data_IF_838957611918
#
_entry.id   IF_838957611918
#
_cell.length_a   1.000
_cell.length_b   1.000
_cell.length_c   1.000
_cell.angle_alpha   90.00
_cell.angle_beta   90.00
_cell.angle_gamma   90.00
#
_symmetry.space_group_name_H-M   'P 1'
#
loop_
_entity.id
_entity.type
_entity.pdbx_description
1 polymer ?
#
# COMPACT_ATOMS: atom_id res chain seq x y z
N UNK A 1 -37.84 -24.14 -22.23
CA UNK A 1 -36.51 -24.00 -22.39
C UNK A 1 -36.23 -22.51 -22.33
N UNK A 2 -37.01 -21.66 -22.93
CA UNK A 2 -36.26 -20.40 -22.63
C UNK A 2 -36.12 -19.08 -21.15
N UNK A 3 -36.95 -19.88 -20.33
CA UNK A 3 -37.08 -19.32 -18.91
C UNK A 3 -35.69 -19.63 -18.05
N UNK A 4 -34.55 -20.58 -18.49
CA UNK A 4 -33.60 -21.30 -17.82
C UNK A 4 -32.18 -20.57 -18.52
N UNK A 5 -32.66 -20.11 -19.55
CA UNK A 5 -31.51 -19.11 -20.33
C UNK A 5 -31.46 -17.75 -20.27
N UNK A 6 -32.74 -17.05 -19.55
CA UNK A 6 -32.91 -15.91 -18.73
C UNK A 6 -32.46 -15.58 -17.85
N UNK A 7 -32.49 -16.64 -16.41
CA UNK A 7 -31.59 -16.81 -15.22
C UNK A 7 -30.38 -17.06 -15.23
N UNK A 8 -29.69 -17.84 -16.22
CA UNK A 8 -28.31 -18.06 -16.38
C UNK A 8 -27.68 -16.41 -16.71
N UNK A 9 -28.76 -15.41 -17.28
CA UNK A 9 -28.02 -14.21 -18.06
C UNK A 9 -28.19 -13.51 -17.27
N UNK A 10 -28.84 -13.41 -16.39
CA UNK A 10 -29.20 -12.41 -15.00
C UNK A 10 -28.17 -12.66 -13.84
N UNK A 11 -27.92 -14.07 -13.52
CA UNK A 11 -26.64 -14.80 -12.73
C UNK A 11 -25.59 -13.99 -13.55
N UNK A 12 -25.49 -14.28 -14.33
CA UNK A 12 -23.55 -14.19 -14.65
C UNK A 12 -23.75 -12.34 -14.82
N UNK A 13 -24.80 -11.83 -14.96
CA UNK A 13 -24.55 -9.61 -14.94
C UNK A 13 -23.82 -9.68 -13.47
N UNK A 14 -25.45 -10.43 -12.51
CA UNK A 14 -24.77 -9.95 -11.23
C UNK A 14 -23.50 -10.36 -10.81
N UNK A 15 -23.26 -11.76 -10.90
CA UNK A 15 -21.54 -12.15 -11.00
C UNK A 15 -20.73 -11.25 -11.39
N UNK A 16 -20.61 -10.46 -12.47
CA UNK A 16 -19.85 -9.52 -12.79
C UNK A 16 -20.22 -7.90 -11.81
N UNK A 17 -21.36 -7.80 -11.70
CA UNK A 17 -21.31 -6.62 -11.08
C UNK A 17 -20.74 -7.14 -9.30
N UNK A 18 -21.51 -8.29 -9.16
CA UNK A 18 -20.45 -8.38 -7.52
C UNK A 18 -18.77 -8.95 -7.79
N UNK A 19 -18.04 -8.84 -9.07
CA UNK A 19 -16.55 -8.87 -8.91
C UNK A 19 -16.56 -7.29 -8.30
N UNK A 20 -16.59 -7.61 -6.53
CA UNK A 20 -16.03 -6.72 -5.76
C UNK A 20 -14.67 -6.07 -6.24
N UNK A 21 -14.22 -4.97 -7.02
CA UNK A 21 -12.89 -4.84 -6.59
C UNK A 21 -13.06 -4.26 -5.14
N UNK A 22 -12.24 -5.21 -4.49
CA UNK A 22 -12.08 -5.11 -2.73
C UNK A 22 -11.27 -4.23 -3.13
N UNK A 23 -11.39 -3.06 -2.70
CA UNK A 23 -10.99 -1.53 -2.74
C UNK A 23 -9.68 -1.82 -1.20
N UNK A 24 -8.37 -1.43 -1.81
CA UNK A 24 -7.67 -1.64 -0.85
C UNK A 24 -8.27 -0.20 0.36
N UNK A 25 -7.81 -1.21 1.38
CA UNK A 25 -8.35 -0.31 2.62
C UNK A 25 -7.14 -0.03 3.51
N UNK A 26 -6.77 1.11 3.31
CA UNK A 26 -5.53 1.75 3.88
C UNK A 26 -5.49 2.64 4.92
N UNK A 27 -4.74 2.79 5.94
CA UNK A 27 -4.86 4.51 6.61
C UNK A 27 -4.24 5.43 5.97
N UNK A 28 -5.02 6.98 6.32
CA UNK A 28 -4.44 7.93 5.87
C UNK A 28 -4.48 9.17 7.19
N UNK A 29 -3.35 9.69 7.18
CA UNK A 29 -3.46 10.69 7.84
C UNK A 29 -3.82 12.42 7.05
N UNK A 30 -4.64 13.28 8.05
CA UNK A 30 -4.49 14.52 7.29
C UNK A 30 -3.82 15.55 7.96
N UNK A 31 -3.52 16.58 7.43
CA UNK A 31 -3.19 18.02 7.97
C UNK A 31 -2.42 17.86 9.42
N UNK A 32 -3.67 17.74 9.87
CA UNK A 32 -3.60 18.16 11.68
C UNK A 32 -3.15 16.56 12.15
N UNK A 33 -2.35 15.53 11.59
CA UNK A 33 -1.87 13.86 12.09
C UNK A 33 -3.25 13.30 12.38
N UNK A 34 -3.79 13.74 12.15
CA UNK A 34 -5.19 12.63 12.72
C UNK A 34 -5.09 11.73 11.26
N UNK A 35 -5.45 10.29 11.79
CA UNK A 35 -5.78 9.05 11.07
C UNK A 35 -6.91 8.97 11.01
N UNK A 36 -7.03 8.11 9.86
CA UNK A 36 -8.08 7.54 9.41
C UNK A 36 -8.21 6.63 8.02
N UNK A 37 -9.56 5.41 8.42
CA UNK A 37 -9.41 4.51 7.81
C UNK A 37 -10.31 4.97 6.27
N UNK A 38 -9.42 4.47 4.75
CA UNK A 38 -10.21 4.66 3.46
C UNK A 38 -9.43 3.63 3.11
N UNK A 39 -10.74 3.83 1.70
CA UNK A 39 -10.48 2.26 0.82
C UNK A 39 -11.05 3.67 -0.15
N UNK A 40 -9.91 2.98 -1.04
CA UNK A 40 -9.83 3.34 -2.95
C UNK A 40 -9.76 2.43 -4.27
N UNK A 41 -10.29 1.74 -4.99
CA UNK A 41 -10.22 0.94 -6.29
C UNK A 41 -8.59 1.24 -6.56
N UNK A 42 -8.51 2.80 -6.81
CA UNK A 42 -7.63 2.44 -7.25
C UNK A 42 -6.11 2.26 -6.83
N UNK A 43 -5.58 2.07 -5.59
CA UNK A 43 -5.02 1.77 -4.71
C UNK A 43 -4.20 0.03 -4.56
N UNK A 44 -3.09 0.32 -4.98
CA UNK A 44 -2.73 -1.37 -4.99
C UNK A 44 -1.71 -1.94 -3.49
N UNK A 45 -1.27 -0.53 -3.29
CA UNK A 45 -0.32 -0.76 -1.71
C UNK A 45 -0.77 0.56 -0.46
N UNK A 46 -0.85 0.28 0.24
CA UNK A 46 -0.59 1.07 1.78
C UNK A 46 0.69 1.73 1.71
N UNK A 47 1.58 2.51 2.35
CA UNK A 47 2.34 3.31 2.50
C UNK A 47 2.37 3.57 4.17
N UNK A 48 3.69 3.55 4.99
CA UNK A 48 3.98 3.42 5.82
C UNK A 48 5.41 4.58 5.52
N UNK A 49 5.28 5.43 6.50
CA UNK A 49 6.71 6.59 6.54
C UNK A 49 7.19 6.39 7.61
N UNK A 50 7.71 5.94 8.62
CA UNK A 50 8.27 6.38 10.08
C UNK A 50 8.72 7.47 10.57
N UNK A 51 8.49 8.17 11.63
CA UNK A 51 8.76 9.46 12.01
C UNK A 51 8.89 9.21 13.62
N UNK A 52 9.31 10.27 14.30
CA UNK A 52 9.54 10.17 15.50
C UNK A 52 8.42 10.06 16.48
N UNK A 53 7.42 10.77 16.35
CA UNK A 53 6.31 10.65 17.04
C UNK A 53 5.08 10.49 16.04
N UNK A 54 5.25 10.67 15.17
CA UNK A 54 3.64 10.58 13.98
C UNK A 54 4.59 9.98 12.51
N UNK A 55 3.51 8.83 11.87
CA UNK A 55 4.10 8.47 11.42
C UNK A 55 3.25 9.21 10.09
N UNK A 56 3.55 9.40 8.75
CA UNK A 56 2.49 9.15 7.84
C UNK A 56 2.55 8.12 7.00
N UNK A 57 0.94 8.07 6.63
CA UNK A 57 0.43 6.72 6.31
C UNK A 57 -0.84 7.22 5.10
N UNK A 58 -0.47 6.53 3.77
CA UNK A 58 -1.83 6.68 2.72
C UNK A 58 -1.55 5.34 1.98
N UNK A 59 -2.74 5.47 0.95
CA UNK A 59 -2.76 4.74 -0.24
C UNK A 59 -1.97 4.82 -1.39
N UNK A 60 -1.35 4.38 -2.34
CA UNK A 60 -0.98 4.37 -3.15
C UNK A 60 -1.48 3.76 -4.14
N UNK A 61 -1.32 3.85 -5.95
CA UNK A 61 -1.72 3.75 -7.43
C UNK A 61 -1.18 4.07 -8.33
N UNK A 62 -1.16 3.85 -9.42
CA UNK A 62 -0.52 3.91 -10.51
C UNK A 62 -0.33 5.80 -10.85
N UNK A 63 -1.83 6.16 -10.49
CA UNK A 63 -1.41 6.89 -10.84
C UNK A 63 -0.76 8.51 -9.95
N UNK A 64 -0.08 7.63 -8.90
CA UNK A 64 0.51 8.95 -8.16
C UNK A 64 2.08 7.91 -7.53
N UNK A 65 2.49 6.73 -7.79
CA UNK A 65 3.63 6.43 -7.76
C UNK A 65 3.79 5.21 -9.25
N UNK A 66 5.31 4.87 -8.79
CA UNK A 66 5.30 3.71 -9.87
C UNK A 66 5.35 2.32 -9.74
N UNK A 67 4.01 1.92 -9.23
CA UNK A 67 3.50 0.90 -8.64
C UNK A 67 4.04 -0.38 -9.42
N UNK A 68 4.27 -0.43 -10.37
CA UNK A 68 4.76 -1.82 -11.52
C UNK A 68 6.13 -2.13 -10.75
N UNK A 69 6.97 -1.19 -10.40
CA UNK A 69 8.45 -2.02 -9.40
C UNK A 69 7.43 -2.70 -8.31
N UNK A 70 7.01 -2.27 -7.51
CA UNK A 70 6.38 -3.08 -6.52
C UNK A 70 5.36 -4.35 -6.92
N UNK A 71 5.00 -3.99 -8.22
CA UNK A 71 4.27 -5.84 -8.35
C UNK A 71 5.21 -6.49 -8.71
N UNK A 72 6.12 -6.03 -9.15
CA UNK A 72 7.56 -7.16 -9.70
C UNK A 72 7.89 -8.26 -8.03
N UNK A 73 8.10 -7.13 -7.07
CA UNK A 73 8.35 -7.49 -5.99
C UNK A 73 7.80 -8.20 -5.32
N UNK A 74 6.48 -8.19 -4.99
CA UNK A 74 5.08 -8.51 -4.13
C UNK A 74 4.66 -9.49 -5.31
N UNK A 75 4.83 -10.08 -6.41
CA UNK A 75 4.60 -11.33 -7.09
C UNK A 75 5.81 -12.34 -7.21
N UNK A 76 7.30 -12.08 -6.41
CA UNK A 76 7.90 -12.89 -6.37
C UNK A 76 7.48 -13.11 -4.78
N UNK A 77 6.48 -14.32 -4.75
CA UNK A 77 6.01 -15.60 -4.05
C UNK A 77 6.08 -17.09 -4.46
N UNK A 78 6.62 -17.91 -3.75
CA UNK A 78 6.64 -19.76 -3.67
C UNK A 78 6.01 -19.75 -2.62
N UNK A 79 5.98 -21.20 -2.62
CA UNK A 79 5.24 -22.07 -1.16
C UNK A 79 6.12 -21.51 0.31
N UNK A 80 7.09 -21.33 0.02
CA UNK A 80 7.67 -21.08 1.13
C UNK A 80 8.36 -19.70 1.67
N UNK A 81 8.25 -18.86 0.72
CA UNK A 81 8.65 -17.55 1.21
C UNK A 81 7.42 -16.61 0.02
N UNK A 82 7.30 -15.24 0.75
CA UNK A 82 6.64 -14.36 -0.02
C UNK A 82 7.26 -13.18 0.56
N UNK A 83 7.09 -12.06 -0.67
CA UNK A 83 7.32 -10.54 0.26
C UNK A 83 6.31 -10.17 0.69
N UNK A 84 6.78 -9.49 2.50
CA UNK A 84 5.09 -8.79 3.32
C UNK A 84 5.14 -7.31 2.68
N UNK A 85 6.61 -6.97 2.89
CA UNK A 85 6.92 -5.28 2.91
C UNK A 85 7.89 -5.03 2.03
N UNK A 86 8.08 -4.20 1.75
CA UNK A 86 9.66 -3.54 0.82
C UNK A 86 9.75 -2.08 1.58
N UNK A 87 11.09 -1.92 1.90
CA UNK A 87 10.84 -0.58 2.60
C UNK A 87 12.12 0.28 1.56
N UNK A 88 11.88 1.20 0.94
CA UNK A 88 13.22 2.28 0.23
C UNK A 88 13.62 3.55 1.55
N UNK A 89 14.78 3.87 0.98
CA UNK A 89 15.76 4.73 1.30
C UNK A 89 16.00 5.76 -0.08
N UNK A 90 14.93 6.38 -0.15
CA UNK A 90 15.03 7.51 -1.71
C UNK A 90 15.59 8.85 -1.27
N UNK A 91 16.39 9.14 -1.61
CA UNK A 91 17.53 10.54 -2.03
C UNK A 91 16.76 11.38 -3.18
N UNK A 92 16.16 12.48 -2.70
CA UNK A 92 15.51 13.40 -3.69
C UNK A 92 16.24 14.45 -3.83
N UNK A 93 17.10 15.26 -5.02
CA UNK A 93 17.96 16.22 -5.33
C UNK A 93 16.98 16.96 -6.25
N UNK A 94 16.25 18.23 -5.11
CA UNK A 94 15.62 19.19 -5.77
C UNK A 94 16.26 19.84 -6.56
N UNK A 95 17.76 20.05 -6.40
CA UNK A 95 18.54 20.60 -6.79
C UNK A 95 18.44 22.77 -6.97
N UNK A 96 18.32 23.15 -8.06
CA UNK A 96 17.63 24.59 -8.35
C UNK A 96 16.42 24.98 -7.93
N UNK A 97 15.37 23.82 -7.82
CA UNK A 97 14.17 24.26 -7.49
C UNK A 97 14.16 24.49 -5.87
N UNK A 98 15.15 24.15 -4.91
CA UNK A 98 14.94 24.06 -3.95
C UNK A 98 15.74 25.66 -3.42
N UNK A 99 15.33 26.66 -3.04
CA UNK A 99 16.10 28.00 -2.78
C UNK A 99 16.96 28.14 -1.91
N UNK A 100 16.96 27.03 -1.25
CA UNK A 100 18.30 26.90 -0.23
C UNK A 100 19.79 26.25 -0.76
N UNK A 101 19.56 25.55 -2.24
CA UNK A 101 20.57 25.64 -3.26
C UNK A 101 21.06 26.65 -3.38
N UNK A 102 21.12 27.66 -3.47
CA UNK A 102 22.01 28.98 -3.61
C UNK A 102 22.60 29.28 -2.25
N UNK A 103 22.51 28.26 -0.96
CA UNK A 103 23.47 28.92 0.29
C UNK A 103 24.04 27.76 0.18
N UNK A 104 23.42 26.58 0.15
CA UNK A 104 24.61 25.27 0.47
C UNK A 104 23.74 24.09 -0.34
N UNK A 105 24.38 23.76 -1.80
CA UNK A 105 23.75 22.92 -2.38
C UNK A 105 23.45 21.52 -1.63
N UNK A 106 24.44 21.18 -0.24
CA UNK A 106 23.54 20.19 0.63
C UNK A 106 22.56 19.78 0.37
N UNK A 107 21.78 21.12 1.07
CA UNK A 107 20.37 21.22 1.84
C UNK A 107 19.42 21.35 0.81
N UNK A 108 19.52 21.24 -0.88
CA UNK A 108 18.89 20.53 -1.90
C UNK A 108 18.44 18.94 -1.93
N UNK A 109 19.30 18.28 -1.06
CA UNK A 109 19.04 17.05 -0.93
C UNK A 109 17.97 16.58 0.52
N UNK A 110 17.03 15.87 -0.56
CA UNK A 110 16.42 15.00 0.93
C UNK A 110 16.52 14.23 0.64
N UNK A 111 15.53 13.23 2.04
CA UNK A 111 15.79 11.50 2.25
C UNK A 111 14.42 11.08 2.73
N UNK A 112 14.18 10.61 2.07
CA UNK A 112 12.77 9.62 2.32
C UNK A 112 12.65 8.24 2.84
N UNK A 113 12.35 7.63 3.98
CA UNK A 113 12.27 6.59 3.94
C UNK A 113 11.20 5.70 4.15
N UNK A 114 10.73 4.89 3.20
CA UNK A 114 9.02 4.81 3.52
C UNK A 114 8.52 2.73 3.05
N UNK A 115 8.10 2.44 3.47
CA UNK A 115 7.52 1.01 3.41
C UNK A 115 6.32 0.62 2.77
N UNK A 116 6.29 -0.25 1.96
CA UNK A 116 5.09 -0.16 1.02
C UNK A 116 4.28 -1.79 1.31
N UNK A 117 3.24 -1.93 1.61
CA UNK A 117 2.52 -3.28 1.64
C UNK A 117 1.26 -3.43 1.10
N UNK A 118 0.81 -4.53 0.63
CA UNK A 118 0.08 -4.95 -0.08
C UNK A 118 -1.33 -5.71 0.15
N UNK A 119 -1.67 -4.95 1.42
CA UNK A 119 -3.11 -5.80 1.70
C UNK A 119 -3.89 -5.20 2.93
N UNK A 120 -4.90 -5.17 3.31
CA UNK A 120 -5.69 -4.01 4.07
C UNK A 120 -5.08 -4.18 5.40
N UNK A 121 -5.52 -2.25 5.40
CA UNK A 121 -5.32 -1.95 6.66
C UNK A 121 -3.80 -2.10 7.19
N UNK A 122 -2.95 -3.05 6.79
CA UNK A 122 -1.01 -2.91 6.75
C UNK A 122 -0.14 -1.98 7.26
N UNK A 123 -1.07 -0.81 7.29
CA UNK A 123 -0.12 0.61 7.30
C UNK A 123 -1.03 0.95 8.96
N UNK A 124 -1.61 -0.14 9.56
CA UNK A 124 -2.52 0.71 10.55
C UNK A 124 -1.10 1.08 11.75
N UNK A 125 0.14 0.73 11.79
CA UNK A 125 0.91 1.04 12.56
C UNK A 125 1.35 2.43 13.05
N UNK A 126 1.97 3.12 13.83
CA UNK A 126 2.27 3.96 14.37
C UNK A 126 3.79 4.28 15.08
N UNK A 127 4.13 3.20 14.79
CA UNK A 127 6.14 2.98 14.53
C UNK A 127 5.63 1.95 13.50
N UNK A 128 7.42 2.22 13.01
CA UNK A 128 8.32 0.85 12.23
C UNK A 128 8.17 -0.04 12.80
N UNK A 129 8.33 -0.62 14.45
CA UNK A 129 8.83 -1.58 15.32
C UNK A 129 7.68 -2.35 15.04
N UNK A 130 6.53 -1.69 15.53
CA UNK A 130 4.66 -1.96 15.44
C UNK A 130 4.29 -2.54 13.93
N UNK A 131 4.98 -1.92 13.10
CA UNK A 131 4.12 -2.04 11.46
C UNK A 131 4.77 -3.44 11.18
N UNK A 132 5.98 -3.51 11.26
CA UNK A 132 6.91 -5.04 11.14
C UNK A 132 6.23 -6.14 11.60
N UNK A 133 5.68 -5.70 13.27
CA UNK A 133 5.25 -6.73 14.18
C UNK A 133 3.62 -7.14 13.37
N UNK A 134 2.89 -6.27 13.41
CA UNK A 134 1.50 -6.30 12.74
C UNK A 134 1.67 -7.27 11.16
N UNK A 135 2.47 -6.69 10.43
CA UNK A 135 2.82 -7.69 8.98
C UNK A 135 3.16 -9.19 9.59
N UNK A 136 3.91 -9.48 10.36
CA UNK A 136 4.42 -10.61 10.83
C UNK A 136 3.06 -11.46 11.22
N UNK A 137 2.14 -10.37 12.14
CA UNK A 137 1.09 -11.62 13.11
C UNK A 137 -0.13 -11.82 11.84
N UNK A 138 -0.14 -10.83 11.19
CA UNK A 138 -1.34 -11.23 9.93
C UNK A 138 -1.23 -11.95 8.98
N UNK A 139 0.51 -12.35 8.79
CA UNK A 139 0.94 -13.12 7.62
C UNK A 139 1.32 -14.56 8.61
N UNK A 140 1.05 -14.49 9.58
CA UNK A 140 1.53 -15.71 10.81
C UNK A 140 0.42 -17.08 10.29
N UNK A 141 -1.06 -16.60 10.99
CA UNK A 141 -2.47 -17.49 10.36
C UNK A 141 -2.52 -17.96 9.18
N UNK A 142 -2.00 -17.07 8.15
CA UNK A 142 -1.96 -17.68 6.88
C UNK A 142 -1.10 -19.13 6.41
N UNK A 143 -0.26 -19.48 6.92
CA UNK A 143 0.94 -20.72 6.63
C UNK A 143 -0.22 -21.24 7.23
N UNK A 144 -1.12 -21.71 8.57
CA UNK A 144 -1.55 -22.80 9.20
C UNK A 144 -2.75 -23.45 8.42
N UNK A 145 -3.67 -22.61 7.54
CA UNK A 145 -4.37 -23.61 6.66
C UNK A 145 -4.54 -24.61 5.73
N UNK A 146 -3.34 -24.23 5.33
CA UNK A 146 -3.17 -25.10 3.75
C UNK A 146 -2.36 -26.44 3.98
N UNK A 147 -2.61 -27.31 5.00
CA UNK A 147 -1.79 -28.45 5.27
C UNK A 147 -3.27 -29.50 5.83
#
# INVERSE_FOLDING_TARGET
MASVTLFARVAATVVMLTANTNALVCYENDESGKVYEISNESWDYCVFIPGYEESRVFGIGPEVDWTKTYDEAFSTSDKIYQVLSICLLEKYDFGQLNPKSAIDPSESVEFIFRCICSYDRCNSATTFSNYLKTIKLDNASSSAEKN
#
